data_IF_923782493736
#
_entry.id   IF_923782493736
#
_cell.length_a   1.000
_cell.length_b   1.000
_cell.length_c   1.000
_cell.angle_alpha   90.00
_cell.angle_beta   90.00
_cell.angle_gamma   90.00
#
_symmetry.space_group_name_H-M   'P 1'
#
loop_
_entity.id
_entity.type
_entity.pdbx_description
1 polymer ?
#
# COMPACT_ATOMS: atom_id res chain seq x y z
N UNK A 1 4.20 31.80 -24.90
CA UNK A 1 4.45 31.25 -23.53
C UNK A 1 4.49 29.86 -22.83
N UNK A 2 5.50 29.47 -22.72
CA UNK A 2 6.35 28.11 -22.02
C UNK A 2 5.96 27.80 -20.54
N UNK A 3 4.58 27.14 -20.60
CA UNK A 3 4.62 26.60 -18.72
C UNK A 3 5.46 26.11 -18.86
N UNK A 4 7.00 25.88 -17.54
CA UNK A 4 7.65 25.36 -17.52
C UNK A 4 7.57 23.90 -16.57
N UNK A 5 7.93 22.81 -17.79
CA UNK A 5 7.72 21.44 -17.17
C UNK A 5 8.39 21.12 -15.40
N UNK A 6 9.89 21.95 -15.23
CA UNK A 6 10.14 21.48 -14.31
C UNK A 6 9.37 22.02 -13.28
N UNK A 7 8.90 23.19 -13.27
CA UNK A 7 7.82 23.26 -12.21
C UNK A 7 6.50 22.65 -11.40
N UNK A 8 5.85 21.85 -12.50
CA UNK A 8 4.75 21.03 -12.02
C UNK A 8 5.54 19.71 -11.85
N UNK A 9 6.66 19.21 -11.56
CA UNK A 9 7.40 18.30 -10.78
C UNK A 9 8.05 18.61 -9.81
N UNK A 10 8.07 19.86 -9.88
CA UNK A 10 8.92 20.22 -8.33
C UNK A 10 7.09 20.67 -7.55
N UNK A 11 6.25 21.21 -7.96
CA UNK A 11 5.11 21.57 -6.94
C UNK A 11 4.19 19.93 -7.38
N UNK A 12 4.34 18.70 -7.77
CA UNK A 12 3.91 18.11 -7.82
C UNK A 12 4.95 16.78 -6.64
N UNK A 13 5.92 16.98 -6.46
CA UNK A 13 6.61 16.54 -5.42
C UNK A 13 6.18 17.21 -4.15
N UNK A 14 6.42 18.06 -4.24
CA UNK A 14 5.85 19.32 -2.45
C UNK A 14 4.48 18.98 -2.55
N UNK A 15 3.63 18.56 -3.11
CA UNK A 15 2.15 18.36 -2.83
C UNK A 15 1.65 16.88 -2.25
N UNK A 16 2.70 15.97 -3.11
CA UNK A 16 2.84 14.75 -2.97
C UNK A 16 3.65 14.72 -1.27
N UNK A 17 4.69 15.07 -0.99
CA UNK A 17 5.08 14.98 0.24
C UNK A 17 4.26 15.62 1.09
N UNK A 18 3.68 17.02 1.27
CA UNK A 18 2.68 17.15 1.99
C UNK A 18 0.86 16.44 2.44
N UNK A 19 0.47 15.98 1.07
CA UNK A 19 -0.51 15.01 1.44
C UNK A 19 -0.17 13.56 1.75
N UNK A 20 1.20 13.19 1.67
CA UNK A 20 1.83 12.20 2.49
C UNK A 20 1.64 12.50 3.41
N UNK A 21 1.93 13.32 4.30
CA UNK A 21 2.07 13.72 5.77
C UNK A 21 0.62 13.83 6.12
N UNK A 22 -0.60 14.29 5.53
CA UNK A 22 -1.58 14.52 6.33
C UNK A 22 -2.35 13.16 6.50
N UNK A 23 -1.64 12.28 5.57
CA UNK A 23 -3.03 10.75 5.06
C UNK A 23 -2.02 10.08 6.03
N UNK A 24 -1.08 9.89 6.66
CA UNK A 24 -0.11 8.83 7.37
C UNK A 24 -0.92 9.12 8.81
N UNK A 25 -1.75 9.90 9.55
CA UNK A 25 -2.74 9.32 10.55
C UNK A 25 -3.44 8.89 10.19
N UNK A 26 -4.17 8.77 9.24
CA UNK A 26 -4.93 7.73 9.30
C UNK A 26 -4.90 6.41 9.62
N UNK A 27 -6.00 5.72 9.70
CA UNK A 27 -5.78 4.16 9.60
C UNK A 27 -5.82 3.68 8.79
N UNK A 28 -4.36 2.70 8.24
CA UNK A 28 -4.99 2.06 6.34
C UNK A 28 -6.45 0.94 6.85
N UNK A 29 -6.91 1.34 5.60
CA UNK A 29 -8.10 0.19 5.39
C UNK A 29 -7.91 -1.16 4.96
N UNK A 30 -7.22 -1.71 5.35
CA UNK A 30 -6.55 -3.34 5.16
C UNK A 30 -7.94 -4.29 5.28
N UNK A 31 -7.99 -5.10 4.15
CA UNK A 31 -9.08 -5.97 4.25
C UNK A 31 -9.48 -6.89 5.71
N UNK A 32 -10.53 -6.83 6.21
CA UNK A 32 -11.09 -7.70 6.52
C UNK A 32 -11.45 -9.16 7.08
N UNK A 33 -11.17 -9.87 7.79
CA UNK A 33 -11.34 -11.10 7.97
C UNK A 33 -12.65 -11.95 6.94
N UNK A 34 -13.40 -11.04 6.89
CA UNK A 34 -15.26 -10.91 6.33
C UNK A 34 -15.07 -11.37 5.09
N UNK A 35 -13.94 -10.54 4.73
CA UNK A 35 -13.68 -9.46 2.92
C UNK A 35 -12.85 -10.98 2.34
N UNK A 36 -11.97 -11.19 3.45
CA UNK A 36 -10.82 -12.87 2.89
C UNK A 36 -11.58 -13.89 2.61
N UNK A 37 -12.66 -13.84 3.55
CA UNK A 37 -13.00 -15.51 3.19
C UNK A 37 -11.87 -16.86 2.91
N UNK A 38 -11.38 -16.62 4.01
CA UNK A 38 -10.15 -17.18 4.75
C UNK A 38 -10.61 -18.77 4.47
N UNK A 39 -12.05 -19.12 4.91
CA UNK A 39 -12.53 -20.48 4.70
C UNK A 39 -12.53 -21.26 3.56
N UNK A 40 -12.92 -20.22 2.47
CA UNK A 40 -12.99 -20.32 1.42
C UNK A 40 -11.48 -20.32 0.44
N UNK A 41 -10.93 -19.14 0.92
CA UNK A 41 -9.93 -18.90 0.25
C UNK A 41 -8.51 -18.68 0.99
N UNK A 42 -7.54 -20.34 1.44
CA UNK A 42 -6.67 -20.42 2.98
C UNK A 42 -5.98 -19.72 1.84
N UNK A 43 -4.70 -18.86 3.11
CA UNK A 43 -3.47 -18.29 2.64
C UNK A 43 -2.65 -19.43 2.48
N UNK A 44 -1.64 -18.52 1.43
CA UNK A 44 -0.25 -19.53 1.49
C UNK A 44 0.67 -18.95 1.09
N UNK A 45 1.87 -18.55 2.24
CA UNK A 45 2.80 -18.13 2.42
C UNK A 45 3.67 -18.63 1.38
N UNK A 46 4.81 -17.27 0.86
CA UNK A 46 5.52 -17.43 0.30
C UNK A 46 7.26 -18.10 1.01
N UNK A 47 7.89 -18.83 0.29
CA UNK A 47 8.95 -19.26 0.79
C UNK A 47 10.03 -18.27 1.24
N UNK A 48 9.91 -16.86 0.34
CA UNK A 48 10.77 -15.77 0.63
C UNK A 48 9.58 -14.68 0.72
N UNK A 49 10.14 -13.89 1.37
CA UNK A 49 9.02 -12.33 1.03
C UNK A 49 9.50 -11.88 -0.13
N UNK A 50 8.38 -11.18 -1.10
CA UNK A 50 8.76 -10.74 -2.12
C UNK A 50 8.52 -9.52 -2.27
N UNK A 51 9.50 -8.73 -2.97
CA UNK A 51 9.11 -6.78 -2.56
C UNK A 51 8.28 -6.71 -3.74
N UNK A 52 7.19 -5.61 -3.49
CA UNK A 52 6.31 -5.81 -4.29
C UNK A 52 5.70 -4.20 -4.22
N UNK A 53 5.40 -3.47 -5.29
CA UNK A 53 4.45 -2.62 -5.12
C UNK A 53 2.71 -2.44 -4.48
N UNK A 54 2.70 -1.59 -3.65
CA UNK A 54 0.72 -2.04 -2.90
C UNK A 54 0.50 -0.97 -3.17
N UNK A 55 -1.16 -0.50 -3.58
CA UNK A 55 -1.57 0.58 -3.60
C UNK A 55 -2.59 -0.01 -1.79
N UNK A 56 -2.52 1.22 -1.18
CA UNK A 56 -3.09 1.11 0.30
C UNK A 56 -3.98 2.54 0.16
N UNK A 57 -5.17 1.67 0.67
CA UNK A 57 -6.57 2.76 1.37
C UNK A 57 -6.18 3.13 2.09
N UNK A 58 -6.39 4.59 2.61
CA UNK A 58 -6.97 5.70 3.69
C UNK A 58 -8.19 5.87 3.42
N UNK A 59 -8.76 6.27 4.99
CA UNK A 59 -10.16 6.74 4.43
C UNK A 59 -10.37 8.12 3.28
N UNK A 60 -9.34 9.38 3.38
CA UNK A 60 -8.84 10.11 2.42
C UNK A 60 -8.39 9.92 1.50
N UNK A 61 -7.76 8.86 1.23
CA UNK A 61 -6.99 8.70 -0.57
C UNK A 61 -6.39 7.41 -0.40
N UNK A 62 -5.70 7.10 -1.55
CA UNK A 62 -5.41 5.98 -1.80
C UNK A 62 -2.96 5.77 -2.08
N UNK A 63 -2.76 5.37 -1.33
CA UNK A 63 -1.04 5.17 -1.56
C UNK A 63 -0.41 4.52 -2.57
N UNK A 64 0.34 4.76 -3.17
CA UNK A 64 0.94 3.67 -3.58
C UNK A 64 2.56 3.21 -3.14
N UNK A 65 2.65 2.31 -2.16
CA UNK A 65 3.93 2.09 -1.24
C UNK A 65 4.86 0.64 -1.87
N UNK A 66 6.26 0.88 -1.35
CA UNK A 66 6.98 -0.51 -1.50
C UNK A 66 6.73 -0.97 0.13
N UNK A 67 6.29 -2.21 -0.30
CA UNK A 67 5.94 -3.71 0.75
C UNK A 67 6.94 -4.81 0.52
N UNK A 68 6.63 -5.75 1.36
CA UNK A 68 7.34 -6.91 1.34
C UNK A 68 5.49 -7.83 1.68
N UNK A 69 5.84 -8.72 0.08
CA UNK A 69 3.99 -9.92 0.52
C UNK A 69 5.27 -10.96 1.12
N UNK A 70 4.18 -11.67 1.75
CA UNK A 70 4.75 -12.44 3.03
C UNK A 70 3.63 -13.74 2.98
N UNK A 71 2.31 -13.48 2.23
CA UNK A 71 1.47 -14.51 1.79
C UNK A 71 0.61 -14.02 0.94
N UNK A 72 -0.23 -14.69 0.22
CA UNK A 72 -1.74 -14.74 -0.92
C UNK A 72 -2.35 -15.69 -0.31
N UNK A 73 -3.72 -15.20 -1.12
CA UNK A 73 -4.90 -15.40 -1.47
C UNK A 73 -5.38 -16.01 -2.45
N UNK A 74 -6.33 -16.32 -3.11
CA UNK A 74 -7.06 -16.70 -4.47
C UNK A 74 -7.43 -14.97 -5.17
N UNK A 75 -7.63 -14.06 -3.89
CA UNK A 75 -8.13 -12.45 -4.08
C UNK A 75 -7.48 -11.69 -3.59
N UNK A 76 -6.61 -11.70 -2.43
CA UNK A 76 -5.43 -10.79 -1.75
C UNK A 76 -4.10 -11.05 -1.54
N UNK A 77 -3.74 -10.59 -1.34
CA UNK A 77 -1.86 -10.21 -0.52
C UNK A 77 -1.71 -9.58 1.02
N UNK A 78 -1.08 -10.76 1.97
CA UNK A 78 -0.52 -9.84 2.90
C UNK A 78 1.10 -9.56 2.53
N UNK A 79 0.61 -7.81 2.64
CA UNK A 79 1.63 -7.27 2.98
C UNK A 79 2.29 -6.86 3.85
N UNK A 80 3.63 -6.55 4.07
CA UNK A 80 4.41 -5.92 5.18
C UNK A 80 5.13 -4.31 4.84
N UNK A 81 4.46 -3.49 5.56
CA UNK A 81 5.09 -2.39 5.30
C UNK A 81 5.53 -1.43 6.07
N UNK A 82 6.97 -0.64 6.24
CA UNK A 82 6.91 0.06 6.86
C UNK A 82 6.15 1.92 6.99
N UNK A 83 5.54 2.34 8.50
CA UNK A 83 4.70 3.26 8.20
C UNK A 83 5.57 4.22 8.65
N UNK A 84 6.12 5.18 7.99
CA UNK A 84 7.50 6.33 8.54
C UNK A 84 6.62 7.20 9.72
N UNK A 85 5.22 7.64 9.56
CA UNK A 85 4.55 8.54 10.68
C UNK A 85 4.37 7.66 12.42
N UNK A 86 4.55 6.52 12.33
CA UNK A 86 4.44 6.01 13.22
C UNK A 86 5.61 5.01 14.20
N UNK A 87 6.34 4.99 13.49
CA UNK A 87 7.78 4.68 13.58
C UNK A 87 7.37 3.19 13.54
N UNK A 88 6.19 2.85 12.84
CA UNK A 88 6.39 1.37 12.80
C UNK A 88 5.96 0.34 11.47
N UNK A 89 6.45 -1.36 12.01
CA UNK A 89 5.96 -2.22 10.77
C UNK A 89 4.36 -2.62 11.15
N UNK A 90 3.95 -2.25 9.85
CA UNK A 90 2.44 -3.09 9.82
C UNK A 90 2.35 -3.92 8.52
N UNK A 91 1.17 -4.71 9.22
CA UNK A 91 0.99 -6.05 8.31
C UNK A 91 -0.02 -6.24 8.24
N UNK A 92 -1.14 -6.54 6.91
CA UNK A 92 -1.84 -6.27 6.51
C UNK A 92 -2.75 -6.94 4.90
N UNK A 93 -3.64 -7.35 4.67
CA UNK A 93 -4.21 -7.88 3.22
C UNK A 93 -4.55 -7.10 2.28
N UNK A 94 -4.11 -6.86 1.60
CA UNK A 94 -5.05 -5.75 0.43
C UNK A 94 -5.47 -6.86 -0.82
N UNK A 95 -6.22 -6.41 -1.86
CA UNK A 95 -6.72 -7.04 -2.64
C UNK A 95 -5.57 -7.48 -3.97
N UNK A 96 -5.92 -8.76 -4.38
CA UNK A 96 -4.43 -8.78 -5.42
C UNK A 96 -4.15 -8.00 -6.44
N UNK A 97 -5.14 -7.54 -6.90
CA UNK A 97 -5.04 -6.28 -7.96
C UNK A 97 -4.45 -4.70 -7.72
N UNK A 98 -4.47 -4.74 -6.63
CA UNK A 98 -3.32 -3.63 -5.93
C UNK A 98 -2.49 -3.58 -5.79
N UNK A 99 -1.69 -5.13 -6.01
CA UNK A 99 -0.38 -5.16 -6.31
C UNK A 99 0.09 -5.69 -7.54
N UNK A 100 1.66 -5.24 -7.56
CA UNK A 100 2.60 -5.73 -8.57
C UNK A 100 3.94 -5.74 -7.84
N UNK A 101 4.69 -6.62 -8.93
CA UNK A 101 5.99 -6.86 -8.56
C UNK A 101 6.89 -5.42 -8.92
N UNK A 102 7.95 -4.97 -7.62
CA UNK A 102 8.66 -4.18 -7.59
C UNK A 102 9.93 -3.96 -8.02
#
# INVERSE_FOLDING_TARGET
MGQNKRYAEHYGRLMDERIGEWVMREEPMLLTAAELQLRQNPPKNFDQPRRVYAWVRYPTQAVRMQAMATAWTRTAVKIRFYEQHVDAWREGWVWRNAVTPA
#
